data_IF_331328387735
#
_entry.id   IF_331328387735
#
_cell.length_a   1.000
_cell.length_b   1.000
_cell.length_c   1.000
_cell.angle_alpha   90.00
_cell.angle_beta   90.00
_cell.angle_gamma   90.00
#
_symmetry.space_group_name_H-M   'P 1'
#
loop_
_entity.id
_entity.type
_entity.pdbx_description
1 polymer ?
#
# COMPACT_ATOMS: atom_id res chain seq x y z
N UNK A 1 -7.98 -31.96 -16.45
CA UNK A 1 -6.52 -30.89 -15.71
C UNK A 1 -5.45 -30.03 -16.35
N UNK A 2 -5.39 -30.35 -17.70
CA UNK A 2 -4.80 -29.25 -18.41
C UNK A 2 -5.28 -27.56 -18.02
N UNK A 3 -6.64 -27.63 -18.36
CA UNK A 3 -7.00 -26.29 -18.14
C UNK A 3 -7.38 -24.98 -17.09
N UNK A 4 -6.76 -26.30 -15.98
CA UNK A 4 -6.81 -25.58 -14.83
C UNK A 4 -5.24 -25.37 -14.83
N UNK A 5 -4.04 -25.66 -15.01
CA UNK A 5 -2.83 -24.93 -15.63
C UNK A 5 -3.07 -23.59 -16.45
N UNK A 6 -3.91 -23.57 -17.00
CA UNK A 6 -3.76 -22.15 -18.32
C UNK A 6 -4.79 -21.18 -17.82
N UNK A 7 -5.51 -21.73 -16.65
CA UNK A 7 -6.25 -20.98 -15.70
C UNK A 7 -5.46 -20.03 -14.40
N UNK A 8 -4.68 -20.71 -14.33
CA UNK A 8 -3.46 -20.45 -13.53
C UNK A 8 -2.76 -19.30 -13.95
N UNK A 9 -2.11 -19.87 -15.28
CA UNK A 9 -1.36 -18.94 -16.09
C UNK A 9 -1.64 -17.26 -16.55
N UNK A 10 -2.91 -17.60 -16.26
CA UNK A 10 -3.50 -16.70 -17.10
C UNK A 10 -3.92 -15.17 -15.53
N UNK A 11 -4.12 -16.15 -14.34
CA UNK A 11 -4.79 -15.60 -13.48
C UNK A 11 -3.39 -14.97 -12.86
N UNK A 12 -2.22 -15.65 -12.84
CA UNK A 12 -0.82 -15.23 -12.58
C UNK A 12 -0.57 -14.01 -13.12
N UNK A 13 -1.10 -13.57 -14.47
CA UNK A 13 -0.29 -12.97 -15.60
C UNK A 13 -1.21 -11.28 -14.79
N UNK A 14 -2.50 -11.60 -15.17
CA UNK A 14 -3.23 -10.23 -14.54
C UNK A 14 -2.43 -9.94 -13.11
N UNK A 15 -2.17 -10.56 -11.89
CA UNK A 15 -1.68 -10.05 -10.80
C UNK A 15 -0.38 -9.81 -10.76
N UNK A 16 0.32 -10.19 -11.88
CA UNK A 16 1.91 -9.56 -12.32
C UNK A 16 1.59 -8.05 -12.60
N UNK A 17 0.53 -7.87 -13.59
CA UNK A 17 0.47 -6.43 -14.05
C UNK A 17 -0.30 -5.44 -13.20
N UNK A 18 -1.19 -6.00 -11.98
CA UNK A 18 -1.09 -5.31 -11.12
C UNK A 18 -0.22 -5.14 -9.98
N UNK A 19 0.57 -6.06 -9.72
CA UNK A 19 1.76 -6.01 -8.42
C UNK A 19 2.84 -5.16 -8.94
N UNK A 20 3.01 -5.08 -9.94
CA UNK A 20 4.29 -4.70 -10.45
C UNK A 20 3.88 -3.17 -10.79
N UNK A 21 2.70 -2.60 -10.74
CA UNK A 21 2.41 -0.82 -11.28
C UNK A 21 2.42 -0.28 -9.49
N UNK A 22 1.99 -1.06 -8.36
CA UNK A 22 2.69 -0.75 -6.71
C UNK A 22 3.60 -0.94 -6.61
N UNK A 23 4.87 -2.03 -6.79
CA UNK A 23 6.00 -1.98 -6.47
C UNK A 23 6.64 -0.63 -7.30
N UNK A 24 6.08 0.18 -8.33
CA UNK A 24 6.59 1.28 -8.99
C UNK A 24 6.39 2.23 -8.48
N UNK A 25 4.93 2.03 -7.80
CA UNK A 25 5.00 3.26 -6.87
C UNK A 25 5.50 3.29 -5.55
N UNK A 26 5.94 2.42 -4.91
CA UNK A 26 7.00 1.96 -3.69
C UNK A 26 8.08 2.56 -4.12
N UNK A 27 8.94 2.44 -5.09
CA UNK A 27 9.52 2.87 -5.99
C UNK A 27 9.69 4.26 -6.27
N UNK A 28 9.44 4.80 -6.91
CA UNK A 28 8.46 5.95 -7.17
C UNK A 28 8.72 7.17 -5.43
N UNK A 29 7.97 6.30 -4.05
CA UNK A 29 7.81 7.25 -3.14
C UNK A 29 9.36 6.94 -2.83
N UNK A 30 9.98 5.99 -2.82
CA UNK A 30 11.77 5.88 -2.52
C UNK A 30 12.33 6.97 -2.59
N UNK A 31 12.05 7.00 -3.79
CA UNK A 31 13.33 8.40 -4.44
C UNK A 31 13.45 9.64 -4.04
N UNK A 32 11.22 9.65 -4.14
CA UNK A 32 10.59 11.18 -3.27
C UNK A 32 10.96 11.26 -1.83
N UNK A 33 11.36 10.09 -1.05
CA UNK A 33 11.70 10.21 0.25
C UNK A 33 12.97 10.87 0.45
N UNK A 34 14.62 10.64 -0.63
CA UNK A 34 15.52 10.73 -0.72
C UNK A 34 15.78 12.53 -0.50
N UNK A 35 14.68 13.20 -0.96
CA UNK A 35 15.03 14.41 -0.96
C UNK A 35 14.84 15.33 0.89
N UNK A 36 15.66 16.11 0.83
CA UNK A 36 16.10 16.78 2.41
C UNK A 36 14.32 17.40 3.07
N UNK A 37 13.60 17.57 2.67
CA UNK A 37 12.29 17.46 2.71
C UNK A 37 11.26 16.56 2.26
N UNK A 38 10.48 15.98 2.98
CA UNK A 38 9.17 14.66 2.08
C UNK A 38 8.11 15.87 1.49
N UNK A 39 7.89 15.70 0.45
CA UNK A 39 6.87 16.28 -0.32
C UNK A 39 5.89 16.61 -0.30
N UNK A 40 5.65 15.41 0.92
CA UNK A 40 3.89 15.13 1.10
C UNK A 40 4.26 16.05 2.94
N UNK A 41 5.01 16.58 3.68
CA UNK A 41 5.31 17.15 4.86
C UNK A 41 4.35 18.56 5.30
N UNK A 42 3.76 19.30 3.92
CA UNK A 42 3.79 20.38 3.92
C UNK A 42 2.99 20.84 2.55
N UNK A 43 1.36 21.93 2.92
CA UNK A 43 0.53 21.95 1.74
C UNK A 43 1.18 23.45 0.93
N UNK A 44 2.52 23.60 1.21
CA UNK A 44 3.16 24.67 0.26
C UNK A 44 3.74 24.16 -1.05
N UNK A 45 2.98 23.39 -2.35
CA UNK A 45 3.63 23.00 -3.18
C UNK A 45 2.30 23.43 -4.66
N UNK A 46 2.65 23.77 -5.90
CA UNK A 46 2.10 23.93 -6.51
C UNK A 46 0.60 22.76 -7.35
N UNK A 47 0.60 21.72 -6.56
CA UNK A 47 -0.13 20.71 -6.46
C UNK A 47 -1.15 21.08 -5.93
N UNK A 48 -1.08 21.69 -4.83
CA UNK A 48 -1.90 21.57 -3.49
C UNK A 48 -3.23 22.45 -3.72
N UNK A 49 -4.39 22.52 -2.85
CA UNK A 49 -5.19 23.49 -2.98
C UNK A 49 -5.17 24.36 -1.81
N UNK A 50 -6.48 25.33 -2.29
CA UNK A 50 -6.89 25.84 -0.88
C UNK A 50 -7.07 25.39 0.22
N UNK A 51 -7.30 24.09 0.40
CA UNK A 51 -8.68 23.22 1.19
C UNK A 51 -7.33 22.70 2.47
N UNK A 52 -6.22 21.97 1.64
CA UNK A 52 -4.99 21.52 2.19
C UNK A 52 -4.33 22.23 3.49
N UNK A 53 -4.70 21.40 4.59
CA UNK A 53 -4.08 21.29 6.17
C UNK A 53 -3.10 20.45 6.43
N UNK A 54 -2.18 20.64 7.12
CA UNK A 54 -1.50 19.74 7.85
C UNK A 54 -2.02 19.07 8.79
N UNK A 55 -2.67 17.79 9.62
CA UNK A 55 -2.67 17.09 10.70
C UNK A 55 -2.40 17.88 11.76
N UNK A 56 -1.55 18.33 11.99
CA UNK A 56 -0.95 19.22 13.34
C UNK A 56 -1.82 20.93 13.47
N UNK A 57 -2.04 21.11 11.93
CA UNK A 57 -2.38 22.52 12.21
C UNK A 57 -3.80 22.49 12.20
N UNK A 58 -4.26 21.52 11.65
CA UNK A 58 -5.94 20.93 11.51
C UNK A 58 -6.75 20.99 12.88
N UNK A 59 -5.48 20.72 14.39
CA UNK A 59 -5.73 21.02 15.56
C UNK A 59 -6.64 21.69 16.10
N UNK A 60 -5.44 22.98 15.58
CA UNK A 60 -5.73 24.65 16.21
C UNK A 60 -6.32 25.29 15.31
N UNK A 61 -7.79 24.84 14.52
CA UNK A 61 -8.63 25.08 13.36
C UNK A 61 -10.11 25.48 14.51
N UNK A 62 -9.93 26.54 14.57
CA UNK A 62 -11.68 27.49 14.86
C UNK A 62 -12.40 26.04 13.97
N UNK A 63 -13.38 25.15 14.53
CA UNK A 63 -14.42 24.54 13.92
C UNK A 63 -15.73 24.48 14.96
N UNK A 64 -16.69 24.51 14.24
CA UNK A 64 -18.36 24.74 14.78
C UNK A 64 -18.69 23.97 13.89
N UNK A 65 -20.09 23.98 14.65
CA UNK A 65 -21.41 22.67 13.86
C UNK A 65 -22.33 23.48 13.69
N UNK A 66 -23.02 23.60 12.79
CA UNK A 66 -24.38 23.72 12.57
C UNK A 66 -25.21 22.63 12.86
N UNK A 67 -26.56 23.92 13.19
CA UNK A 67 -27.61 22.44 13.17
C UNK A 67 -28.11 21.18 12.14
N UNK A 68 -27.60 21.20 11.32
CA UNK A 68 -27.69 20.52 9.97
C UNK A 68 -26.42 19.18 10.02
N UNK A 69 -25.81 18.96 11.33
CA UNK A 69 -24.63 18.59 11.69
C UNK A 69 -23.55 18.80 10.31
N UNK A 70 -23.54 19.63 9.91
CA UNK A 70 -22.65 20.10 8.76
C UNK A 70 -21.29 20.84 10.01
N UNK A 71 -20.56 20.36 9.80
CA UNK A 71 -19.18 21.14 10.99
C UNK A 71 -18.21 21.69 9.61
N UNK A 72 -18.12 22.86 10.08
CA UNK A 72 -16.96 24.11 9.24
C UNK A 72 -15.91 24.71 10.10
N UNK A 73 -15.05 24.85 9.44
CA UNK A 73 -13.99 25.54 9.73
C UNK A 73 -13.30 26.43 9.26
N UNK A 74 -12.92 27.68 9.94
CA UNK A 74 -12.26 28.83 9.57
C UNK A 74 -10.65 28.32 9.06
N UNK A 75 -10.04 28.31 8.08
CA UNK A 75 -8.71 28.73 7.44
C UNK A 75 -8.72 29.38 6.41
N UNK A 76 -7.28 30.54 7.07
CA UNK A 76 -6.85 31.37 6.11
C UNK A 76 -8.24 32.37 5.80
N UNK A 77 -9.10 32.75 6.78
CA UNK A 77 -10.03 33.91 7.17
C UNK A 77 -11.45 33.24 6.00
N UNK A 78 -11.87 32.03 5.73
CA UNK A 78 -12.44 31.55 4.57
C UNK A 78 -12.94 30.46 6.03
N UNK A 79 -14.36 30.37 5.85
CA UNK A 79 -15.09 29.15 5.92
C UNK A 79 -15.32 28.02 4.75
N UNK A 80 -14.30 26.65 5.54
CA UNK A 80 -14.90 25.39 5.24
C UNK A 80 -15.33 24.43 5.41
N UNK A 81 -16.35 23.41 4.61
CA UNK A 81 -16.53 22.50 5.11
C UNK A 81 -15.88 21.04 5.76
N UNK A 82 -15.26 21.25 7.18
CA UNK A 82 -14.64 19.88 7.59
C UNK A 82 -14.27 18.29 6.55
N UNK A 83 -15.28 18.62 5.89
CA UNK A 83 -15.17 17.22 5.11
C UNK A 83 -14.41 17.39 3.59
N UNK A 84 -14.72 18.81 3.20
CA UNK A 84 -13.19 19.05 2.17
C UNK A 84 -11.88 19.81 2.77
N UNK A 85 -11.86 19.47 3.74
CA UNK A 85 -10.55 19.30 4.41
C UNK A 85 -9.68 17.88 3.63
N UNK A 86 -8.52 18.71 3.01
CA UNK A 86 -7.16 17.69 2.57
C UNK A 86 -5.84 17.92 3.06
N UNK A 87 -5.58 16.38 3.66
CA UNK A 87 -4.40 16.37 3.87
C UNK A 87 -3.48 16.11 3.13
N UNK A 88 -2.48 17.26 3.25
CA UNK A 88 -1.21 17.08 2.41
C UNK A 88 -0.15 15.94 2.21
N UNK A 89 -0.61 14.39 2.89
CA UNK A 89 -0.23 13.58 1.90
C UNK A 89 -1.15 12.74 0.51
N UNK A 90 -2.53 13.00 1.05
CA UNK A 90 -3.86 12.74 0.24
C UNK A 90 -3.57 13.56 -0.65
N UNK A 91 -3.32 14.94 -0.71
CA UNK A 91 -3.19 15.66 -2.13
C UNK A 91 -1.65 15.21 -3.00
N UNK A 92 -0.53 15.03 -2.15
CA UNK A 92 0.48 14.77 -2.83
C UNK A 92 0.39 13.35 -4.26
N UNK A 93 -0.55 12.49 -3.16
CA UNK A 93 -1.13 11.03 -3.92
C UNK A 93 -2.07 11.23 -5.20
N UNK A 94 -3.12 12.18 -4.66
CA UNK A 94 -4.14 11.84 -5.77
C UNK A 94 -3.78 13.20 -7.07
N UNK A 95 -3.12 14.17 -6.52
CA UNK A 95 -2.97 15.49 -7.47
C UNK A 95 -1.56 15.72 -7.84
N UNK A 96 -0.50 15.05 -7.28
CA UNK A 96 0.97 14.53 -7.66
C UNK A 96 1.19 13.47 -8.23
N UNK A 97 1.25 12.60 -7.31
CA UNK A 97 1.76 11.37 -7.72
C UNK A 97 0.68 10.66 -9.02
N UNK A 98 -0.40 10.42 -8.93
CA UNK A 98 -1.40 10.07 -9.94
C UNK A 98 -1.95 10.86 -10.93
N UNK A 99 -2.50 11.87 -10.18
CA UNK A 99 -3.20 13.07 -11.11
C UNK A 99 -4.45 12.18 -11.38
N UNK A 100 -5.48 12.03 -10.35
CA UNK A 100 -6.47 11.16 -10.69
C UNK A 100 -7.22 11.62 -11.76
N UNK A 101 -7.71 11.29 -12.85
CA UNK A 101 -8.70 11.71 -13.55
C UNK A 101 -10.33 11.94 -13.23
N UNK A 102 -11.26 12.63 -13.64
CA UNK A 102 -12.33 12.33 -13.61
C UNK A 102 -13.33 11.37 -13.68
N UNK A 103 -13.00 9.84 -14.20
CA UNK A 103 -13.15 9.07 -14.39
C UNK A 103 -12.89 7.71 -15.12
N UNK A 104 -13.26 6.83 -15.28
CA UNK A 104 -12.61 5.56 -16.30
C UNK A 104 -12.78 6.05 -17.79
N UNK A 105 -13.25 6.84 -18.00
CA UNK A 105 -14.18 7.00 -19.57
C UNK A 105 -12.44 8.17 -20.19
N UNK A 106 -11.92 8.50 -19.40
CA UNK A 106 -10.39 9.67 -19.18
C UNK A 106 -9.93 9.38 -18.50
N UNK A 107 -8.45 8.52 -19.43
CA UNK A 107 -7.62 8.29 -18.84
C UNK A 107 -6.37 8.76 -18.45
N UNK A 108 -6.63 10.19 -19.11
CA UNK A 108 -5.73 11.72 -18.39
C UNK A 108 -4.40 11.23 -19.36
N UNK A 109 -3.04 11.84 -19.06
CA UNK A 109 -2.38 11.88 -19.88
C UNK A 109 -1.01 10.90 -19.22
N UNK A 110 0.26 10.40 -19.53
CA UNK A 110 1.16 9.48 -19.09
C UNK A 110 1.48 10.18 -18.21
N UNK A 111 1.86 9.17 -16.70
CA UNK A 111 3.22 10.41 -15.76
C UNK A 111 4.16 9.38 -16.26
N UNK A 112 4.87 10.67 -16.97
CA UNK A 112 6.63 10.01 -17.11
C UNK A 112 7.01 9.39 -15.43
N UNK A 113 6.86 10.29 -14.72
CA UNK A 113 7.75 9.51 -13.59
C UNK A 113 7.71 8.34 -13.27
N UNK A 114 6.55 8.05 -12.92
CA UNK A 114 5.80 6.81 -12.79
C UNK A 114 5.87 5.48 -13.53
N UNK A 115 6.23 5.92 -15.60
CA UNK A 115 6.24 5.19 -16.16
C UNK A 115 7.71 5.10 -16.25
N UNK A 116 8.34 5.60 -15.83
CA UNK A 116 9.59 5.82 -15.83
C UNK A 116 10.53 4.23 -13.98
N UNK A 117 9.65 4.89 -13.19
CA UNK A 117 9.73 3.72 -11.84
C UNK A 117 9.58 2.47 -12.02
N UNK A 118 8.28 2.61 -13.45
CA UNK A 118 7.53 0.71 -13.39
C UNK A 118 8.37 0.15 -14.52
N UNK A 119 9.32 0.88 -15.39
CA UNK A 119 10.27 0.52 -16.50
C UNK A 119 11.23 0.19 -15.60
N UNK A 120 12.00 0.76 -14.32
CA UNK A 120 13.01 -0.04 -13.35
C UNK A 120 12.39 -0.82 -13.32
N UNK A 121 11.42 -0.79 -12.49
CA UNK A 121 10.62 -2.28 -11.67
C UNK A 121 10.85 -3.37 -12.66
N UNK A 122 10.60 -3.57 -13.73
CA UNK A 122 10.62 -4.36 -14.91
C UNK A 122 11.90 -5.06 -14.80
N UNK A 123 12.90 -4.21 -15.22
CA UNK A 123 14.42 -4.24 -15.03
C UNK A 123 15.05 -4.74 -13.93
N UNK A 124 14.68 -4.47 -12.79
CA UNK A 124 14.59 -5.11 -11.55
C UNK A 124 14.28 -6.31 -10.97
N UNK A 125 13.11 -6.77 -11.86
CA UNK A 125 12.41 -7.86 -11.71
C UNK A 125 13.21 -8.98 -12.80
N UNK A 126 13.72 -8.68 -14.02
CA UNK A 126 14.48 -9.41 -15.01
C UNK A 126 15.83 -9.85 -14.35
N UNK A 127 16.81 -9.29 -13.59
CA UNK A 127 17.87 -9.34 -12.80
C UNK A 127 17.78 -10.48 -11.79
N UNK A 128 16.62 -10.20 -11.36
CA UNK A 128 16.67 -11.18 -10.19
C UNK A 128 15.86 -12.60 -10.56
N UNK A 129 15.37 -12.68 -11.75
CA UNK A 129 15.49 -13.72 -12.14
C UNK A 129 16.22 -14.33 -13.51
N UNK A 130 16.87 -13.67 -14.28
CA UNK A 130 17.70 -13.98 -15.61
C UNK A 130 18.37 -15.10 -15.01
N UNK A 131 18.75 -15.22 -13.95
CA UNK A 131 20.65 -16.63 -13.81
C UNK A 131 19.47 -18.21 -13.54
N UNK A 132 17.86 -17.49 -12.76
CA UNK A 132 17.16 -18.97 -13.48
C UNK A 132 17.06 -19.20 -11.09
N UNK A 133 16.20 -20.29 -10.95
CA UNK A 133 15.91 -20.20 -9.67
C UNK A 133 16.59 -20.33 -8.48
N UNK A 134 17.76 -20.75 -8.79
CA UNK A 134 19.26 -20.63 -7.81
C UNK A 134 19.63 -19.43 -7.78
N UNK A 135 19.14 -18.57 -8.30
CA UNK A 135 19.99 -17.11 -7.99
C UNK A 135 18.88 -16.09 -7.39
N UNK A 136 17.57 -16.38 -7.53
CA UNK A 136 16.25 -15.98 -7.46
C UNK A 136 16.52 -16.28 -5.70
N UNK A 137 16.75 -18.02 -5.74
CA UNK A 137 16.80 -18.10 -4.08
C UNK A 137 17.76 -17.53 -3.17
N UNK A 138 18.83 -16.57 -4.05
CA UNK A 138 20.09 -16.22 -3.09
C UNK A 138 19.21 -14.44 -2.88
N UNK A 139 18.13 -14.08 -4.03
CA UNK A 139 17.93 -12.66 -3.91
C UNK A 139 16.86 -12.64 -2.86
N UNK A 140 16.49 -13.76 -2.61
CA UNK A 140 15.33 -14.09 -1.66
C UNK A 140 15.71 -13.96 -0.57
N UNK A 141 16.82 -14.25 0.14
CA UNK A 141 17.17 -13.93 1.44
C UNK A 141 17.49 -12.69 2.16
N UNK A 142 17.54 -11.74 0.50
CA UNK A 142 17.64 -10.36 1.40
C UNK A 142 16.06 -9.79 1.18
N UNK A 143 15.63 -9.55 0.40
CA UNK A 143 14.15 -9.62 0.14
C UNK A 143 12.75 -10.41 0.83
N UNK A 144 12.98 -11.25 1.55
CA UNK A 144 12.73 -11.99 2.59
C UNK A 144 12.86 -11.50 3.84
N UNK A 145 13.93 -11.39 4.41
CA UNK A 145 14.71 -10.94 6.06
C UNK A 145 14.29 -9.53 6.01
N UNK A 146 14.62 -8.74 5.17
CA UNK A 146 14.71 -7.25 4.94
C UNK A 146 13.64 -6.57 5.53
N UNK A 147 12.41 -6.94 4.91
CA UNK A 147 11.19 -6.13 5.62
C UNK A 147 10.92 -6.68 7.19
N UNK A 148 11.59 -7.69 7.50
CA UNK A 148 11.49 -8.45 9.13
C UNK A 148 12.28 -7.32 9.89
N UNK A 149 13.23 -6.58 8.66
CA UNK A 149 14.51 -6.25 9.51
C UNK A 149 13.28 -4.58 9.94
N UNK A 150 13.16 -4.24 9.20
CA UNK A 150 12.60 -2.68 8.84
C UNK A 150 11.20 -2.70 9.70
N UNK A 151 10.68 -3.80 9.73
CA UNK A 151 9.11 -3.72 10.97
C UNK A 151 9.82 -3.85 12.22
N UNK A 152 10.56 -4.30 12.32
CA UNK A 152 11.45 -4.17 13.53
C UNK A 152 11.61 -2.63 13.98
N UNK A 153 12.24 -2.13 12.89
CA UNK A 153 12.98 -0.79 13.53
C UNK A 153 11.54 0.26 13.65
N UNK A 154 10.63 -0.26 12.70
CA UNK A 154 9.41 0.61 12.86
C UNK A 154 8.31 0.65 13.76
N UNK A 155 8.47 -0.98 14.44
CA UNK A 155 7.95 -1.63 15.34
C UNK A 155 8.08 -0.62 16.95
N UNK A 156 10.22 -0.41 17.39
CA UNK A 156 10.25 0.02 18.13
C UNK A 156 10.52 1.42 18.00
N UNK A 157 10.42 2.01 17.34
CA UNK A 157 10.02 3.63 17.02
C UNK A 157 8.72 3.73 17.49
N UNK A 158 7.30 2.91 16.60
CA UNK A 158 6.20 2.75 16.96
C UNK A 158 5.26 3.43 18.36
N UNK A 159 6.38 2.03 19.29
CA UNK A 159 6.18 1.88 20.75
C UNK A 159 6.81 3.23 21.44
N UNK A 160 7.83 4.06 20.88
CA UNK A 160 8.45 4.78 21.88
C UNK A 160 7.68 6.24 21.18
N UNK A 161 6.96 6.61 20.38
CA UNK A 161 5.72 7.61 20.04
C UNK A 161 4.62 7.94 20.92
N UNK A 162 4.46 9.12 21.18
CA UNK A 162 3.30 9.49 22.42
C UNK A 162 2.09 9.24 21.83
N UNK A 163 1.15 8.16 22.46
CA UNK A 163 -0.10 7.85 22.19
C UNK A 163 0.21 6.35 21.44
N UNK A 164 1.58 5.80 21.01
CA UNK A 164 1.05 4.76 20.50
C UNK A 164 0.21 3.60 21.47
N UNK A 165 -0.29 3.94 22.84
CA UNK A 165 -1.00 2.77 23.46
C UNK A 165 -2.45 2.61 23.16
N UNK A 166 -2.92 3.97 22.35
CA UNK A 166 -4.39 4.00 22.08
C UNK A 166 -4.25 3.13 20.71
N UNK A 167 -3.53 2.92 19.94
CA UNK A 167 -3.52 2.79 18.79
C UNK A 167 -3.52 0.90 18.98
N UNK A 168 -2.71 0.87 20.04
CA UNK A 168 -2.17 -0.79 20.31
C UNK A 168 -3.38 -1.11 20.99
N UNK A 169 -4.21 -0.74 22.17
CA UNK A 169 -5.78 -0.78 22.84
C UNK A 169 -6.63 -0.93 21.48
N UNK A 170 -6.72 -0.26 20.41
CA UNK A 170 -7.76 -0.50 19.43
C UNK A 170 -7.82 -2.15 18.67
N UNK A 171 -6.50 -1.51 18.05
CA UNK A 171 -5.48 -2.90 17.24
C UNK A 171 -6.08 -4.25 17.96
N UNK A 172 -5.90 -4.47 19.58
CA UNK A 172 -5.90 -5.52 20.31
C UNK A 172 -7.73 -5.72 20.74
N UNK A 173 -8.08 -4.81 21.65
CA UNK A 173 -9.14 -4.99 21.84
C UNK A 173 -10.34 -5.48 21.41
N UNK A 174 -10.85 -6.29 21.18
CA UNK A 174 -12.26 -7.66 20.45
C UNK A 174 -13.32 -7.55 20.74
N UNK A 175 -13.84 -6.84 19.64
CA UNK A 175 -15.58 -6.98 20.03
C UNK A 175 -15.76 -8.00 19.81
N UNK A 176 -16.80 -8.90 21.06
CA UNK A 176 -17.04 -9.90 20.41
C UNK A 176 -18.49 -9.90 20.11
N UNK A 177 -19.29 -9.05 19.84
CA UNK A 177 -20.46 -8.76 18.96
C UNK A 177 -20.09 -9.33 17.56
N UNK A 178 -18.97 -8.59 16.78
CA UNK A 178 -18.88 -9.32 15.52
C UNK A 178 -18.73 -10.14 15.41
N UNK A 179 -17.87 -11.41 15.86
CA UNK A 179 -17.86 -12.93 15.90
C UNK A 179 -18.87 -13.51 15.57
N UNK A 180 -20.41 -13.41 15.66
CA UNK A 180 -21.65 -13.35 15.14
C UNK A 180 -22.10 -12.97 13.49
N UNK A 181 -21.36 -12.30 13.33
CA UNK A 181 -21.37 -11.65 11.94
C UNK A 181 -20.87 -12.72 11.19
N UNK A 182 -21.65 -13.67 9.56
CA UNK A 182 -21.33 -14.26 9.11
C UNK A 182 -20.10 -13.49 8.24
N UNK A 183 -19.88 -12.62 7.84
CA UNK A 183 -18.81 -11.34 7.45
C UNK A 183 -17.52 -11.62 7.52
N UNK A 184 -17.69 -11.33 9.18
CA UNK A 184 -15.91 -11.43 9.79
C UNK A 184 -15.26 -12.95 9.18
N UNK A 185 -16.06 -14.26 9.02
CA UNK A 185 -15.27 -15.10 8.90
C UNK A 185 -15.33 -15.72 6.90
N UNK A 186 -15.99 -14.89 6.84
CA UNK A 186 -15.74 -15.19 5.10
C UNK A 186 -14.67 -14.54 4.73
N UNK A 187 -14.64 -13.02 5.40
CA UNK A 187 -12.82 -12.49 5.64
C UNK A 187 -12.20 -13.16 6.29
N UNK A 188 -12.39 -13.86 7.28
CA UNK A 188 -11.06 -14.41 7.63
C UNK A 188 -10.29 -15.58 6.73
N UNK A 189 -11.68 -16.48 6.52
CA UNK A 189 -11.08 -17.31 5.61
C UNK A 189 -10.60 -16.96 3.83
N UNK A 190 -11.14 -15.74 3.70
CA UNK A 190 -10.36 -14.81 1.81
C UNK A 190 -9.14 -14.56 2.76
N UNK A 191 -9.12 -13.95 3.74
CA UNK A 191 -7.73 -13.51 4.32
C UNK A 191 -6.34 -14.32 4.22
N UNK A 192 -6.68 -15.77 4.54
CA UNK A 192 -6.00 -16.58 5.32
C UNK A 192 -5.64 -16.99 3.81
N UNK A 193 -6.78 -17.60 2.74
CA UNK A 193 -6.66 -17.89 1.50
C UNK A 193 -5.95 -17.52 0.33
N UNK A 194 -5.95 -16.03 0.20
CA UNK A 194 -5.16 -15.31 -0.63
C UNK A 194 -3.91 -15.15 0.32
N UNK A 195 -3.32 -15.06 1.22
CA UNK A 195 -2.18 -14.66 1.87
C UNK A 195 -0.77 -15.93 1.49
N UNK A 196 -1.82 -17.07 1.74
CA UNK A 196 -0.98 -18.46 1.14
C UNK A 196 -0.97 -18.88 -0.06
N UNK A 197 -1.32 -18.02 -1.10
CA UNK A 197 -1.81 -17.99 -2.45
C UNK A 197 -2.19 -19.34 -2.89
N UNK A 198 -3.22 -19.77 -2.45
CA UNK A 198 -3.79 -20.60 -2.74
C UNK A 198 -4.08 -21.29 -4.35
N UNK A 199 -4.15 -22.10 -4.70
CA UNK A 199 -4.75 -22.19 -6.31
C UNK A 199 -4.05 -21.67 -7.27
N UNK A 200 -2.74 -21.21 -7.09
CA UNK A 200 -1.55 -19.89 -7.75
C UNK A 200 -0.99 -20.30 -8.42
N UNK A 201 -0.92 -21.96 -8.41
CA UNK A 201 0.08 -22.68 -8.83
C UNK A 201 2.05 -22.85 -8.23
N UNK A 202 2.16 -21.48 -8.45
CA UNK A 202 3.32 -21.34 -7.67
C UNK A 202 3.91 -22.19 -6.55
N UNK A 203 3.26 -22.60 -5.73
CA UNK A 203 3.73 -23.52 -4.50
C UNK A 203 4.21 -25.02 -5.61
N UNK A 204 2.93 -25.70 -6.30
CA UNK A 204 3.52 -26.20 -7.01
C UNK A 204 4.59 -26.24 -8.12
N UNK A 205 5.09 -24.91 -8.18
CA UNK A 205 6.33 -24.49 -9.17
C UNK A 205 7.29 -25.32 -8.61
N UNK A 206 7.32 -24.33 -6.88
CA UNK A 206 8.53 -24.46 -6.34
C UNK A 206 8.83 -25.82 -5.92
N UNK A 207 7.84 -26.51 -5.37
CA UNK A 207 7.76 -28.03 -4.79
C UNK A 207 8.11 -28.51 -5.91
N UNK A 208 7.82 -28.75 -7.55
CA UNK A 208 9.01 -29.69 -8.61
C UNK A 208 10.67 -29.56 -8.73
N UNK A 209 10.79 -28.12 -8.19
CA UNK A 209 12.63 -28.08 -7.60
C UNK A 209 13.11 -28.57 -6.70
N UNK A 210 12.24 -29.33 -5.78
CA UNK A 210 12.70 -30.09 -4.56
C UNK A 210 13.08 -31.47 -5.00
N UNK A 211 14.17 -31.83 -4.54
CA UNK A 211 14.51 -33.40 -4.27
C UNK A 211 13.40 -34.03 -3.80
N UNK A 212 13.02 -35.43 -4.71
CA UNK A 212 12.29 -36.28 -4.41
C UNK A 212 12.23 -37.04 -2.43
N UNK A 213 12.78 -36.95 -2.37
CA UNK A 213 13.11 -37.20 -0.71
C UNK A 213 12.97 -36.14 0.32
N UNK A 214 12.78 -35.04 0.20
CA UNK A 214 12.50 -33.48 1.16
C UNK A 214 11.56 -34.50 1.82
N UNK A 215 11.44 -33.97 2.96
CA UNK A 215 10.45 -33.57 3.84
C UNK A 215 9.56 -32.73 3.24
N UNK A 216 8.41 -32.38 3.04
CA UNK A 216 7.58 -31.19 2.68
C UNK A 216 6.36 -30.93 3.93
N UNK A 217 6.40 -31.84 4.96
CA UNK A 217 5.71 -31.59 6.10
C UNK A 217 5.92 -31.01 7.18
N UNK A 218 7.34 -30.62 7.01
CA UNK A 218 7.87 -29.90 7.95
C UNK A 218 8.54 -28.44 7.52
#
# INVERSE_FOLDING_TARGET
MSCIGYAAAVMSCWMNVYYIVILAWAVFYFFMSMRADVPWRTCDNYWNTATCVNPYDRKNLTCWSTTDMTSYCTLNGRNVSKIALSDPVKEFWERRALQISSGIEHIGNIRWELAGTLALVWVLCYFCIWKGVRWTGKVVYFTALFPYFLLTVLLIRGITLPGAMEGIKFYVMPNMSKLLESEVWIDAVTQIFFSYGLGLGTLVALGSYNKFTNNVYK
#
